data_IF_222565077394
#
_entry.id   IF_222565077394
#
_cell.length_a   1.000
_cell.length_b   1.000
_cell.length_c   1.000
_cell.angle_alpha   90.00
_cell.angle_beta   90.00
_cell.angle_gamma   90.00
#
_symmetry.space_group_name_H-M   'P 1'
#
loop_
_entity.id
_entity.type
_entity.pdbx_description
1 polymer ?
#
# COMPACT_ATOMS: atom_id res chain seq x y z
N UNK A 1 -7.44 18.31 9.57
CA UNK A 1 -6.27 17.50 9.73
C UNK A 1 -6.21 15.70 9.82
N UNK A 2 -5.57 15.11 8.76
CA UNK A 2 -5.47 14.04 9.14
C UNK A 2 -4.67 13.48 10.25
N UNK A 3 -5.03 13.73 11.70
CA UNK A 3 -4.09 13.63 12.76
C UNK A 3 -5.08 12.95 13.76
N UNK A 4 -4.60 12.06 14.71
CA UNK A 4 -5.51 11.91 15.68
C UNK A 4 -6.48 9.87 15.24
N UNK A 5 -6.95 10.03 16.10
CA UNK A 5 -7.93 8.37 16.00
C UNK A 5 -8.51 8.15 14.46
N UNK A 6 -8.96 8.88 13.37
CA UNK A 6 -9.68 9.12 12.48
C UNK A 6 -8.63 8.56 10.97
N UNK A 7 -7.55 9.21 11.38
CA UNK A 7 -6.22 8.60 10.83
C UNK A 7 -5.51 6.98 10.78
N UNK A 8 -6.01 6.72 12.23
CA UNK A 8 -5.18 5.31 12.60
C UNK A 8 -6.44 4.39 11.63
N UNK A 9 -7.81 4.91 11.89
CA UNK A 9 -9.09 4.20 11.49
C UNK A 9 -9.07 3.84 9.93
N UNK A 10 -8.73 4.96 9.09
CA UNK A 10 -8.13 5.22 8.08
C UNK A 10 -6.69 4.41 7.18
N UNK A 11 -5.94 4.51 7.97
CA UNK A 11 -4.99 4.03 7.88
C UNK A 11 -5.21 2.06 7.80
N UNK A 12 -6.00 1.24 9.07
CA UNK A 12 -6.12 0.29 9.37
C UNK A 12 -7.41 -0.14 8.28
N UNK A 13 -8.23 0.27 7.60
CA UNK A 13 -8.93 0.50 6.73
C UNK A 13 -8.54 -0.13 5.22
N UNK A 14 -7.33 0.65 5.11
CA UNK A 14 -6.27 0.70 3.87
C UNK A 14 -5.79 -0.38 3.70
N UNK A 15 -5.22 -0.99 5.46
CA UNK A 15 -4.28 -2.08 5.27
C UNK A 15 -5.24 -3.27 5.10
N UNK A 16 -6.38 -3.19 5.87
CA UNK A 16 -7.10 -4.41 5.37
C UNK A 16 -7.76 -5.00 3.48
N UNK A 17 -7.55 -3.29 3.17
CA UNK A 17 -8.40 -3.45 1.99
C UNK A 17 -6.72 -3.86 1.31
N UNK A 18 -5.77 -3.32 1.11
CA UNK A 18 -4.35 -3.80 0.37
C UNK A 18 -4.06 -5.40 0.83
N UNK A 19 -3.68 -5.81 2.13
CA UNK A 19 -4.29 -7.11 2.04
C UNK A 19 -4.80 -8.18 1.90
N UNK A 20 -6.16 -7.59 1.54
CA UNK A 20 -7.22 -8.40 0.87
C UNK A 20 -6.66 -8.27 -0.70
N UNK A 21 -6.19 -7.74 -1.19
CA UNK A 21 -5.69 -7.71 -2.62
C UNK A 21 -4.55 -8.23 -2.93
N UNK A 22 -3.57 -7.81 -1.96
CA UNK A 22 -2.29 -9.13 -1.99
C UNK A 22 -2.21 -10.75 -1.69
N UNK A 23 -3.78 -10.88 -1.38
CA UNK A 23 -4.16 -12.01 -1.12
C UNK A 23 -4.58 -12.57 -2.11
N UNK A 24 -5.32 -11.79 -2.99
CA UNK A 24 -6.19 -12.53 -4.10
C UNK A 24 -5.07 -12.41 -4.99
N UNK A 25 -4.56 -11.60 -5.45
CA UNK A 25 -3.41 -11.39 -6.36
C UNK A 25 -2.24 -12.51 -6.33
N UNK A 26 -1.87 -13.20 -5.26
CA UNK A 26 -1.02 -14.00 -4.87
C UNK A 26 -2.04 -15.30 -5.12
N UNK A 27 -2.85 -15.51 -4.74
CA UNK A 27 -3.82 -16.74 -5.08
C UNK A 27 -4.09 -17.09 -6.73
N UNK A 28 -4.58 -15.59 -7.65
CA UNK A 28 -4.67 -15.82 -8.83
C UNK A 28 -3.44 -16.07 -9.77
N UNK A 29 -2.28 -15.64 -9.43
CA UNK A 29 -1.07 -15.89 -9.72
C UNK A 29 -0.03 -16.99 -9.43
N UNK A 30 -0.55 -17.84 -8.23
CA UNK A 30 0.11 -18.79 -7.40
C UNK A 30 1.53 -18.10 -6.93
N UNK A 31 1.28 -17.20 -6.48
CA UNK A 31 2.73 -16.48 -6.28
C UNK A 31 2.45 -16.89 -4.44
N UNK A 32 3.53 -16.27 -3.84
CA UNK A 32 3.57 -16.57 -1.93
C UNK A 32 4.26 -15.12 -1.88
N UNK A 33 3.80 -15.42 -0.69
CA UNK A 33 4.57 -13.44 -0.05
C UNK A 33 5.83 -14.22 0.55
N UNK A 34 6.73 -13.30 0.39
CA UNK A 34 7.80 -13.69 0.70
C UNK A 34 8.01 -12.77 2.28
N UNK A 35 7.12 -11.87 2.66
CA UNK A 35 7.43 -11.80 4.15
C UNK A 35 5.75 -11.23 4.40
N UNK A 36 5.60 -11.43 5.98
CA UNK A 36 3.90 -11.46 6.51
C UNK A 36 3.00 -10.72 5.56
N UNK A 37 1.99 -10.85 4.66
CA UNK A 37 0.99 -9.46 4.02
C UNK A 37 0.68 -8.56 4.81
N UNK A 38 0.53 -9.05 6.27
CA UNK A 38 -0.21 -7.99 7.58
C UNK A 38 1.29 -6.63 7.47
N UNK A 39 2.08 -7.36 7.25
CA UNK A 39 3.55 -5.86 7.62
C UNK A 39 3.39 -5.34 6.21
N UNK A 40 3.61 -5.95 5.15
CA UNK A 40 3.69 -5.11 3.69
C UNK A 40 2.36 -4.07 3.73
N UNK A 41 1.18 -4.76 3.95
CA UNK A 41 -0.20 -4.54 3.90
C UNK A 41 0.20 -2.93 4.80
N UNK A 42 0.73 -2.94 6.17
CA UNK A 42 0.55 -1.92 7.14
C UNK A 42 1.64 -0.72 6.53
N UNK A 43 2.46 -1.52 6.11
CA UNK A 43 3.88 -0.23 5.31
C UNK A 43 3.21 0.80 4.19
N UNK A 44 1.93 0.17 3.70
CA UNK A 44 1.94 0.56 2.11
C UNK A 44 0.82 1.42 2.59
N UNK A 45 -0.20 0.99 3.82
CA UNK A 45 -1.24 2.04 4.22
C UNK A 45 -0.44 2.99 4.90
N UNK A 46 0.92 3.13 5.73
CA UNK A 46 1.00 4.22 6.26
C UNK A 46 1.85 5.00 5.26
N UNK A 47 2.47 4.33 4.27
CA UNK A 47 3.41 5.30 3.23
C UNK A 47 2.07 6.25 2.26
N UNK A 48 1.08 5.32 2.16
CA UNK A 48 0.08 6.52 1.78
C UNK A 48 -0.30 7.26 1.77
N UNK A 49 -1.04 7.39 3.14
CA UNK A 49 -1.19 8.30 4.57
C UNK A 49 -0.56 9.29 4.76
N UNK A 50 0.95 9.04 4.65
CA UNK A 50 2.00 9.94 4.74
C UNK A 50 2.31 11.06 3.77
N UNK A 51 2.16 10.40 2.29
CA UNK A 51 2.12 10.81 1.22
C UNK A 51 1.01 11.62 1.05
N UNK A 52 -0.37 11.42 0.87
CA UNK A 52 -1.49 12.18 0.87
C UNK A 52 -1.20 13.37 2.44
N UNK A 53 -0.71 13.12 3.15
CA UNK A 53 -0.77 14.35 4.27
C UNK A 53 0.02 15.24 3.82
N UNK A 54 1.41 14.98 3.28
CA UNK A 54 2.65 15.72 3.27
C UNK A 54 2.29 16.59 1.79
N UNK A 55 1.09 16.22 0.20
CA UNK A 55 0.54 16.68 -0.18
C UNK A 55 -0.36 17.65 0.45
N UNK A 56 -1.18 17.21 0.96
CA UNK A 56 -2.69 18.12 1.39
C UNK A 56 -2.14 19.10 1.96
N UNK A 57 -0.68 18.85 2.96
CA UNK A 57 -0.51 20.30 4.26
C UNK A 57 0.64 21.09 2.93
N UNK A 58 0.62 20.98 1.48
CA UNK A 58 1.04 22.13 0.55
C UNK A 58 2.88 21.91 1.28
N UNK A 59 3.31 20.70 1.42
CA UNK A 59 4.70 20.20 2.00
C UNK A 59 5.58 19.46 0.43
N UNK A 60 4.49 19.37 -0.29
CA UNK A 60 5.28 18.94 -1.56
C UNK A 60 4.16 19.33 -2.59
N UNK A 61 4.30 20.34 -3.39
CA UNK A 61 3.78 20.86 -4.65
C UNK A 61 3.20 19.84 -5.93
N UNK A 62 2.91 19.09 -5.93
CA UNK A 62 2.18 18.37 -7.27
C UNK A 62 0.65 18.35 -7.68
N UNK A 63 0.63 18.11 -9.21
CA UNK A 63 -0.97 17.49 -9.39
C UNK A 63 -1.30 16.64 -8.83
N UNK A 64 -2.95 16.94 -8.85
CA UNK A 64 -3.50 15.45 -7.72
C UNK A 64 -3.12 14.24 -9.04
N UNK A 65 -2.99 14.64 -10.22
CA UNK A 65 -2.52 13.32 -10.95
C UNK A 65 -1.47 12.68 -11.10
N UNK A 66 -0.53 13.37 -10.77
CA UNK A 66 1.11 13.00 -10.55
C UNK A 66 0.82 12.30 -9.40
N UNK A 67 0.43 12.41 -7.79
CA UNK A 67 0.07 11.84 -6.43
C UNK A 67 -0.74 10.93 -6.56
N UNK A 68 -1.77 10.64 -7.41
CA UNK A 68 -2.46 9.73 -7.79
C UNK A 68 -1.53 8.30 -8.52
N UNK A 69 -1.28 8.57 -9.61
CA UNK A 69 0.14 8.19 -10.23
C UNK A 69 1.27 7.16 -9.40
N UNK A 70 1.91 7.69 -8.65
CA UNK A 70 2.81 7.84 -7.56
C UNK A 70 2.17 7.02 -6.72
N UNK A 71 1.12 6.80 -5.84
CA UNK A 71 0.50 6.06 -4.80
C UNK A 71 0.49 4.58 -5.72
N UNK A 72 -0.23 5.00 -7.19
CA UNK A 72 -0.62 3.87 -7.66
C UNK A 72 0.62 2.59 -8.26
N UNK A 73 1.61 3.26 -8.98
CA UNK A 73 2.42 3.21 -8.83
C UNK A 73 3.75 2.15 -8.09
N UNK A 74 3.85 3.12 -6.96
CA UNK A 74 4.92 2.40 -5.60
C UNK A 74 3.74 1.37 -4.76
N UNK A 75 2.55 1.50 -5.02
CA UNK A 75 2.21 0.28 -4.33
C UNK A 75 2.17 -0.95 -5.23
N UNK A 76 1.60 -0.99 -6.41
CA UNK A 76 1.86 -1.90 -7.22
C UNK A 76 3.05 -2.21 -7.34
N UNK A 77 4.19 -1.76 -7.23
CA UNK A 77 5.85 -2.36 -7.51
C UNK A 77 6.19 -2.93 -6.27
N UNK A 78 5.98 -2.53 -4.94
CA UNK A 78 6.02 -3.23 -3.58
C UNK A 78 4.94 -4.27 -3.51
N UNK A 79 3.97 -4.23 -4.06
CA UNK A 79 3.20 -5.46 -4.28
C UNK A 79 3.49 -6.45 -4.88
N UNK A 80 4.04 -6.28 -6.56
CA UNK A 80 4.63 -7.53 -7.03
C UNK A 80 6.32 -7.72 -6.02
N UNK A 81 7.45 -6.62 -5.87
CA UNK A 81 8.22 -7.31 -4.97
C UNK A 81 7.62 -7.86 -3.41
N UNK A 82 6.94 -8.19 -2.93
CA UNK A 82 6.63 -8.78 -1.96
C UNK A 82 6.22 -10.42 -1.82
N UNK A 83 5.27 -10.11 -3.43
CA UNK A 83 5.13 -11.19 -3.86
C UNK A 83 6.06 -12.43 -4.82
N UNK A 84 6.49 -13.84 -4.50
CA UNK A 84 7.85 -14.34 -5.58
C UNK A 84 7.03 -15.57 -6.20
N UNK A 85 7.43 -15.85 -6.99
CA UNK A 85 6.61 -17.57 -7.45
C UNK A 85 7.01 -18.40 -6.91
N UNK A 86 6.07 -19.20 -6.51
CA UNK A 86 6.09 -20.38 -5.62
C UNK A 86 7.32 -21.21 -6.37
N UNK A 87 8.88 -21.29 -6.11
CA UNK A 87 9.65 -22.13 -6.09
C UNK A 87 8.70 -23.76 -5.46
N UNK A 88 8.56 -24.31 -6.92
CA UNK A 88 8.18 -25.91 -6.84
C UNK A 88 9.53 -26.54 -6.28
N UNK A 89 9.93 -27.11 -5.35
CA UNK A 89 11.15 -28.08 -5.31
C UNK A 89 11.15 -28.97 -6.41
#
# INVERSE_FOLDING_TARGET
MLDGEPAAAITRLLACHIEAALLALGADRDLLPSVPVSLVSAQLASGKIALLRAWLTGRASAQPETIAKLIHGTTYAAAIAALAPKLVP
#
